data_IF_266205180282
#
_entry.id   IF_266205180282
#
_cell.length_a   1.000
_cell.length_b   1.000
_cell.length_c   1.000
_cell.angle_alpha   90.00
_cell.angle_beta   90.00
_cell.angle_gamma   90.00
#
_symmetry.space_group_name_H-M   'P 1'
#
loop_
_entity.id
_entity.type
_entity.pdbx_description
1 polymer ?
#
# COMPACT_ATOMS: atom_id res chain seq x y z
N UNK A 1 -13.58 82.14 -53.85
CA UNK A 1 -13.99 82.81 -52.54
C UNK A 1 -13.43 82.59 -51.44
N UNK A 2 -12.23 83.04 -51.06
CA UNK A 2 -11.32 82.73 -49.67
C UNK A 2 -10.83 80.82 -49.70
N UNK A 3 -8.96 80.79 -50.02
CA UNK A 3 -7.88 81.52 -50.00
C UNK A 3 -7.52 81.65 -48.80
N UNK A 4 -6.26 80.68 -48.35
CA UNK A 4 -5.32 81.28 -47.71
C UNK A 4 -5.02 80.52 -46.34
N UNK A 5 -4.28 79.70 -45.66
CA UNK A 5 -2.52 79.89 -45.52
C UNK A 5 -2.31 78.38 -45.52
N UNK A 6 -0.83 77.59 -46.09
CA UNK A 6 0.17 77.38 -45.69
C UNK A 6 0.73 77.58 -44.52
N UNK A 7 1.51 76.77 -44.08
CA UNK A 7 3.27 77.01 -43.92
C UNK A 7 3.92 75.85 -43.02
N UNK A 8 4.70 74.91 -43.54
CA UNK A 8 5.75 74.16 -42.62
C UNK A 8 5.61 73.02 -41.98
N UNK A 9 6.36 72.14 -42.37
CA UNK A 9 7.50 70.93 -42.97
C UNK A 9 7.99 69.81 -42.08
N UNK A 10 8.87 69.34 -42.18
CA UNK A 10 9.91 68.13 -42.02
C UNK A 10 9.05 66.66 -42.32
N UNK A 11 9.92 65.74 -43.12
CA UNK A 11 10.65 65.17 -42.81
C UNK A 11 10.90 64.30 -41.94
N UNK A 12 11.14 63.05 -42.67
CA UNK A 12 11.29 61.96 -41.91
C UNK A 12 10.60 60.93 -40.67
N UNK A 13 9.67 59.83 -40.65
CA UNK A 13 9.86 58.71 -39.49
C UNK A 13 9.81 57.40 -39.83
N UNK A 14 11.18 56.25 -39.86
CA UNK A 14 11.27 54.96 -39.69
C UNK A 14 10.02 54.84 -39.54
N UNK A 15 10.21 53.51 -40.39
CA UNK A 15 9.57 52.38 -39.99
C UNK A 15 9.66 51.71 -38.93
N UNK A 16 8.66 51.78 -38.08
CA UNK A 16 8.69 51.04 -36.74
C UNK A 16 8.18 49.42 -36.99
N UNK A 17 9.14 48.61 -36.77
CA UNK A 17 8.92 47.06 -37.16
C UNK A 17 8.89 46.75 -35.72
N UNK A 18 7.50 46.68 -35.38
CA UNK A 18 7.12 45.76 -34.08
C UNK A 18 7.36 44.22 -33.97
N UNK A 19 8.86 44.30 -33.25
CA UNK A 19 9.84 42.92 -33.14
C UNK A 19 8.58 43.01 -31.65
N UNK A 20 7.64 42.16 -31.76
CA UNK A 20 6.91 40.94 -30.56
C UNK A 20 8.13 40.10 -30.81
N UNK A 21 9.10 40.46 -29.83
CA UNK A 21 9.78 38.74 -28.61
C UNK A 21 8.51 38.79 -27.70
N UNK A 22 7.89 37.21 -28.61
CA UNK A 22 7.49 36.16 -27.66
C UNK A 22 8.18 35.82 -26.82
N UNK A 23 7.97 36.04 -25.35
CA UNK A 23 8.94 35.88 -24.10
C UNK A 23 8.09 34.44 -24.03
N UNK A 24 9.71 33.80 -23.77
CA UNK A 24 9.54 32.27 -23.57
C UNK A 24 8.68 32.05 -21.98
N UNK A 25 7.70 31.34 -22.57
CA UNK A 25 6.50 30.86 -21.02
C UNK A 25 7.35 29.88 -20.77
N UNK A 26 7.49 30.69 -19.44
CA UNK A 26 9.06 29.09 -18.93
C UNK A 26 7.73 28.65 -18.01
N UNK A 27 7.37 27.63 -18.43
CA UNK A 27 6.54 26.76 -17.88
C UNK A 27 6.84 26.36 -16.27
N UNK A 28 6.61 27.04 -15.09
CA UNK A 28 6.19 26.42 -13.82
C UNK A 28 6.25 25.41 -13.85
N UNK A 29 7.02 24.27 -14.02
CA UNK A 29 6.95 22.59 -13.48
C UNK A 29 6.44 22.94 -12.05
N UNK A 30 4.68 22.33 -12.47
CA UNK A 30 4.12 21.89 -11.11
C UNK A 30 4.88 21.27 -10.13
N UNK A 31 4.91 21.87 -8.88
CA UNK A 31 6.00 21.21 -7.74
C UNK A 31 4.62 20.13 -7.13
N UNK A 32 5.22 18.91 -7.57
CA UNK A 32 4.49 17.55 -7.69
C UNK A 32 3.80 17.75 -5.85
N UNK A 33 2.31 17.15 -5.56
CA UNK A 33 1.57 17.36 -4.64
C UNK A 33 2.05 16.82 -3.36
N UNK A 34 2.19 17.53 -2.18
CA UNK A 34 2.36 17.35 -0.95
C UNK A 34 2.31 15.37 -0.47
N UNK A 35 2.69 14.19 -0.92
CA UNK A 35 2.54 13.03 -0.16
C UNK A 35 1.49 13.49 1.26
N UNK A 36 0.37 12.57 1.48
CA UNK A 36 -0.17 12.71 2.76
C UNK A 36 0.61 12.20 4.60
N UNK A 37 0.32 12.58 5.16
CA UNK A 37 1.24 12.87 6.64
C UNK A 37 0.46 10.97 6.89
N UNK A 38 1.17 10.13 6.48
CA UNK A 38 0.82 8.69 6.86
C UNK A 38 2.01 7.48 7.23
N UNK A 39 0.93 6.90 8.24
CA UNK A 39 1.81 5.96 8.92
C UNK A 39 1.68 4.46 8.63
N UNK A 40 3.26 3.81 8.98
CA UNK A 40 3.37 3.23 7.93
C UNK A 40 3.22 1.67 8.79
N UNK A 41 2.89 0.59 8.58
CA UNK A 41 3.32 -0.60 8.88
C UNK A 41 4.88 -1.83 9.17
N UNK A 42 4.72 -1.83 10.10
CA UNK A 42 6.36 -3.46 10.27
C UNK A 42 5.46 -4.51 9.89
N UNK A 43 6.56 -5.45 10.13
CA UNK A 43 5.73 -6.53 9.90
C UNK A 43 6.00 -7.30 11.42
N UNK A 44 4.29 -8.27 12.01
CA UNK A 44 4.33 -8.84 12.97
C UNK A 44 5.45 -9.54 13.53
N UNK A 45 6.01 -9.86 14.56
CA UNK A 45 6.41 -11.05 15.17
C UNK A 45 6.65 -11.38 16.52
N UNK A 46 6.69 -12.99 16.66
CA UNK A 46 6.16 -13.44 18.13
C UNK A 46 7.08 -12.21 18.92
N UNK A 47 6.76 -12.65 20.55
CA UNK A 47 7.06 -11.56 21.39
C UNK A 47 6.49 -10.07 21.94
N UNK A 48 5.86 -9.84 20.94
CA UNK A 48 4.95 -8.83 21.35
C UNK A 48 3.18 -8.90 21.76
N UNK A 49 3.54 -8.05 23.18
CA UNK A 49 2.47 -8.09 23.99
C UNK A 49 0.97 -7.93 23.23
N UNK A 50 0.22 -8.95 22.99
CA UNK A 50 -1.11 -8.43 21.33
C UNK A 50 -1.84 -8.20 22.68
N UNK A 51 -2.38 -8.18 23.74
CA UNK A 51 -3.45 -7.52 24.62
C UNK A 51 -3.25 -5.89 24.78
N UNK A 52 -1.93 -5.50 24.31
CA UNK A 52 -2.33 -3.66 23.82
C UNK A 52 -2.12 -3.34 22.67
N UNK A 53 -2.52 -4.50 21.21
CA UNK A 53 -2.61 -4.45 20.39
C UNK A 53 -4.23 -4.61 20.32
N UNK A 54 -5.22 -3.64 19.23
CA UNK A 54 -6.18 -3.72 18.37
C UNK A 54 -6.08 -4.65 17.04
N UNK A 55 -6.92 -5.43 16.60
CA UNK A 55 -6.42 -6.07 15.59
C UNK A 55 -7.75 -5.82 15.16
N UNK A 56 -7.21 -6.08 13.24
CA UNK A 56 -8.57 -5.45 12.37
C UNK A 56 -8.13 -6.81 11.14
N UNK A 57 -8.92 -6.89 10.11
CA UNK A 57 -8.78 -7.46 8.83
C UNK A 57 -7.69 -6.29 8.21
N UNK A 58 -6.77 -7.08 7.49
CA UNK A 58 -6.30 -5.97 6.36
C UNK A 58 -7.08 -6.01 5.20
N UNK A 59 -7.30 -5.11 4.62
CA UNK A 59 -8.06 -4.66 3.73
C UNK A 59 -7.19 -4.62 2.21
N UNK A 60 -7.39 -5.83 1.29
CA UNK A 60 -7.03 -5.85 -0.16
C UNK A 60 -7.55 -4.21 -1.21
N UNK A 61 -7.57 -2.91 -0.84
CA UNK A 61 -8.22 -1.68 -1.61
C UNK A 61 -6.89 -0.55 -1.74
N UNK A 62 -7.63 0.27 -2.05
CA UNK A 62 -6.56 1.31 -2.29
C UNK A 62 -6.34 1.99 -1.34
N UNK A 63 -5.30 2.55 -0.65
CA UNK A 63 -5.41 3.68 0.87
C UNK A 63 -5.73 5.46 0.24
N UNK A 64 -6.69 5.34 0.18
CA UNK A 64 -7.30 6.74 0.52
C UNK A 64 -7.19 7.48 1.72
N UNK A 65 -6.67 9.14 1.84
CA UNK A 65 -6.68 9.90 2.50
C UNK A 65 -7.27 11.07 2.45
N UNK A 66 -8.20 11.15 3.09
CA UNK A 66 -9.22 12.10 3.39
C UNK A 66 -8.23 13.51 3.78
N UNK A 67 -8.29 14.58 2.93
CA UNK A 67 -8.03 15.91 3.68
C UNK A 67 -8.98 16.76 4.48
N UNK A 68 -9.96 16.68 4.62
CA UNK A 68 -11.08 17.30 4.63
C UNK A 68 -12.31 17.95 3.63
N UNK A 69 -11.67 17.61 2.08
CA UNK A 69 -11.89 18.25 1.02
C UNK A 69 -11.77 17.33 0.26
N UNK A 70 -10.80 16.52 -0.17
CA UNK A 70 -10.62 16.08 -1.57
C UNK A 70 -10.12 14.79 -0.45
N UNK A 71 -10.27 13.29 -1.52
CA UNK A 71 -9.87 11.83 -1.29
C UNK A 71 -8.35 12.04 -2.35
N UNK A 72 -7.00 11.72 -1.15
CA UNK A 72 -5.68 11.23 -1.88
C UNK A 72 -5.43 10.60 -1.82
N UNK A 73 -4.47 9.51 -2.47
CA UNK A 73 -4.13 8.56 -3.23
C UNK A 73 -2.61 8.76 -1.51
N UNK A 74 -1.99 7.69 -1.86
CA UNK A 74 -0.69 7.37 -0.78
C UNK A 74 0.33 8.21 -1.53
N UNK A 75 0.35 8.78 -2.67
CA UNK A 75 0.95 9.73 -3.59
C UNK A 75 1.02 10.89 -3.42
N UNK A 76 -0.37 11.53 -2.91
CA UNK A 76 -0.77 12.56 -2.89
C UNK A 76 -1.51 13.41 -4.09
N UNK A 77 -1.87 12.12 -5.06
CA UNK A 77 -2.83 12.66 -6.15
C UNK A 77 -4.10 12.10 -6.07
N UNK A 78 -4.72 13.53 -6.35
CA UNK A 78 -6.14 13.26 -6.14
C UNK A 78 -6.57 12.27 -6.86
N UNK A 79 -7.94 11.49 -6.13
CA UNK A 79 -9.05 10.27 -6.22
C UNK A 79 -10.04 11.40 -6.72
N UNK A 80 -10.85 11.10 -8.39
CA UNK A 80 -11.85 11.73 -8.95
C UNK A 80 -12.79 10.58 -8.32
N UNK A 81 -13.36 11.07 -7.42
CA UNK A 81 -14.68 10.06 -6.50
C UNK A 81 -16.12 10.87 -7.04
N UNK A 82 -17.12 10.42 -7.60
CA UNK A 82 -18.36 11.17 -7.79
C UNK A 82 -18.64 12.10 -6.70
N UNK A 83 -19.30 12.77 -6.77
CA UNK A 83 -19.84 14.01 -5.85
C UNK A 83 -20.68 13.50 -4.53
N UNK A 84 -21.32 12.35 -5.07
CA UNK A 84 -22.28 12.32 -3.96
C UNK A 84 -21.66 10.79 -3.09
N UNK A 85 -20.14 10.59 -3.53
CA UNK A 85 -19.66 9.40 -2.47
C UNK A 85 -18.57 10.41 -1.66
N UNK A 86 -18.55 11.69 -1.73
CA UNK A 86 -17.98 12.56 -0.59
C UNK A 86 -18.88 13.53 0.40
N UNK A 87 -20.05 13.39 -0.64
CA UNK A 87 -21.12 14.36 -0.10
C UNK A 87 -21.41 14.10 1.61
N UNK A 88 -21.33 15.79 2.15
CA UNK A 88 -21.27 15.77 3.33
C UNK A 88 -20.24 14.60 4.58
N UNK A 89 -18.97 14.69 3.72
CA UNK A 89 -17.68 14.05 4.18
C UNK A 89 -17.61 15.21 6.09
N UNK A 90 -16.68 14.76 6.85
CA UNK A 90 -16.53 15.69 7.94
C UNK A 90 -15.02 16.80 7.30
N UNK A 91 -15.10 17.78 7.43
CA UNK A 91 -13.51 18.49 7.60
C UNK A 91 -12.65 17.97 7.98
N UNK A 92 -12.47 17.01 8.90
CA UNK A 92 -11.56 15.92 9.98
C UNK A 92 -11.11 15.15 8.73
N UNK A 93 -9.32 15.18 8.82
CA UNK A 93 -8.91 13.77 8.09
C UNK A 93 -9.28 12.86 8.29
N UNK A 94 -9.30 11.84 7.48
CA UNK A 94 -9.61 10.45 7.59
C UNK A 94 -8.63 9.56 6.68
N UNK A 95 -8.13 8.55 7.34
CA UNK A 95 -7.08 7.40 6.42
C UNK A 95 -7.77 6.15 6.46
N UNK A 96 -7.85 5.85 5.39
CA UNK A 96 -8.70 4.39 4.79
C UNK A 96 -8.90 4.00 3.92
N UNK A 97 -9.41 2.84 3.45
CA UNK A 97 -9.50 1.97 2.71
C UNK A 97 -10.41 2.04 1.59
N UNK A 98 -10.03 2.49 0.28
CA UNK A 98 -10.70 2.28 -0.70
C UNK A 98 -11.19 0.55 -0.99
N UNK A 99 -12.02 0.15 -0.93
CA UNK A 99 -12.32 -1.13 -0.66
C UNK A 99 -13.41 -1.95 -1.49
N UNK A 100 -13.24 -2.73 -2.28
CA UNK A 100 -14.60 -3.08 -3.07
C UNK A 100 -14.83 -4.81 -2.88
N UNK A 101 -14.92 -5.17 -1.60
CA UNK A 101 -14.84 -6.67 -1.48
C UNK A 101 -13.66 -7.42 -1.57
N UNK A 102 -13.25 -8.48 -0.43
CA UNK A 102 -12.55 -9.47 -0.46
C UNK A 102 -11.87 -10.13 -2.37
N UNK A 103 -10.67 -9.92 -2.36
CA UNK A 103 -10.52 -10.25 -3.73
C UNK A 103 -10.67 -9.66 -4.83
N UNK A 104 -11.20 -8.43 -4.97
CA UNK A 104 -11.43 -7.60 -5.85
C UNK A 104 -10.58 -6.32 -5.91
N UNK A 105 -9.33 -6.07 -5.53
CA UNK A 105 -8.42 -5.29 -5.72
C UNK A 105 -8.71 -4.65 -7.03
N UNK A 106 -8.37 -5.69 -7.82
CA UNK A 106 -8.06 -5.08 -9.36
C UNK A 106 -9.28 -4.18 -9.57
N UNK A 107 -10.93 -4.73 -9.29
CA UNK A 107 -11.66 -3.77 -9.33
C UNK A 107 -11.63 -1.89 -8.13
N UNK A 108 -11.12 -2.14 -7.61
CA UNK A 108 -10.82 -1.14 -6.53
C UNK A 108 -9.95 0.17 -7.68
N UNK A 109 -8.45 -0.54 -7.59
CA UNK A 109 -8.30 0.11 -8.36
C UNK A 109 -8.39 0.74 -10.00
N UNK A 110 -9.12 -0.09 -10.81
CA UNK A 110 -9.54 0.19 -11.80
C UNK A 110 -10.61 1.66 -11.33
N UNK A 111 -11.25 1.29 -10.55
CA UNK A 111 -12.47 2.40 -10.10
C UNK A 111 -11.93 3.61 -9.80
N UNK A 112 -10.53 3.51 -9.03
CA UNK A 112 -9.71 4.77 -8.10
C UNK A 112 -8.83 5.47 -9.54
N UNK A 113 -8.49 5.30 -10.06
CA UNK A 113 -7.46 5.36 -11.20
C UNK A 113 -8.18 6.36 -12.20
N UNK A 114 -9.16 6.15 -12.41
CA UNK A 114 -10.17 6.57 -13.64
C UNK A 114 -10.08 8.20 -13.32
N UNK A 115 -10.06 8.98 -14.39
CA UNK A 115 -10.42 10.72 -14.81
C UNK A 115 -11.86 11.03 -14.13
N UNK A 116 -12.24 10.21 -15.11
CA UNK A 116 -13.52 10.65 -15.06
C UNK A 116 -14.42 9.37 -14.37
N UNK A 117 -15.23 9.91 -12.91
CA UNK A 117 -15.99 8.66 -12.18
C UNK A 117 -17.23 7.94 -12.37
N UNK A 118 -17.20 6.74 -12.57
CA UNK A 118 -17.95 5.84 -13.20
C UNK A 118 -18.92 5.40 -11.80
N UNK A 119 -20.20 5.86 -12.05
CA UNK A 119 -21.49 5.76 -10.96
C UNK A 119 -21.72 4.74 -10.37
N UNK A 120 -21.56 3.42 -11.67
CA UNK A 120 -21.91 1.96 -11.36
C UNK A 120 -21.06 1.30 -10.77
N UNK A 121 -19.50 1.78 -10.92
CA UNK A 121 -18.03 1.10 -10.03
C UNK A 121 -17.95 1.93 -8.82
N UNK A 122 -18.37 3.16 -8.52
CA UNK A 122 -18.30 3.83 -7.48
C UNK A 122 -19.37 3.38 -6.35
N UNK A 123 -20.55 2.52 -6.38
CA UNK A 123 -21.66 2.02 -6.15
C UNK A 123 -20.83 1.33 -5.38
N UNK A 124 -20.26 0.39 -5.71
CA UNK A 124 -19.52 -0.96 -5.42
C UNK A 124 -18.02 -0.75 -4.19
N UNK A 125 -17.94 0.75 -4.28
CA UNK A 125 -16.60 0.64 -3.26
C UNK A 125 -17.33 1.47 -1.73
N UNK A 126 -16.22 0.70 -0.87
CA UNK A 126 -16.68 1.80 0.18
C UNK A 126 -15.26 1.92 0.86
N UNK A 127 -15.64 3.34 1.43
CA UNK A 127 -14.39 4.14 2.33
C UNK A 127 -14.20 3.07 3.83
N UNK A 128 -13.29 2.35 4.05
CA UNK A 128 -12.95 1.67 4.99
C UNK A 128 -11.80 2.33 6.15
N UNK A 129 -12.33 3.37 7.09
CA UNK A 129 -11.76 4.08 7.73
C UNK A 129 -11.41 3.56 9.03
N UNK A 130 -9.89 3.68 9.38
CA UNK A 130 -9.19 2.87 10.06
C UNK A 130 -8.13 3.99 11.17
N UNK A 131 -7.95 5.18 10.77
CA UNK A 131 -8.03 5.87 12.26
C UNK A 131 -8.46 7.88 11.32
N UNK A 132 -7.74 8.48 12.37
CA UNK A 132 -8.04 9.91 12.54
C UNK A 132 -6.54 10.10 12.72
N UNK A 133 -5.99 10.58 11.56
CA UNK A 133 -5.08 11.20 11.38
C UNK A 133 -4.52 12.51 12.90
N UNK A 134 -5.43 13.24 12.28
CA UNK A 134 -5.64 15.24 13.14
C UNK A 134 -5.82 14.71 14.44
N UNK A 135 -6.45 13.31 14.94
CA UNK A 135 -6.78 13.57 16.64
C UNK A 135 -5.69 13.39 17.24
N UNK A 136 -5.47 14.36 18.80
CA UNK A 136 -4.00 14.30 19.26
C UNK A 136 -4.08 13.18 20.18
N UNK A 137 -5.52 12.39 20.55
CA UNK A 137 -5.11 11.31 21.32
C UNK A 137 -4.39 9.80 20.80
N UNK A 138 -4.40 8.91 21.94
CA UNK A 138 -3.86 7.28 21.36
C UNK A 138 -4.75 6.92 20.44
N UNK A 139 -4.19 5.43 20.05
CA UNK A 139 -5.30 5.19 19.35
C UNK A 139 -6.69 3.94 19.66
N UNK A 140 -6.41 3.75 21.71
CA UNK A 140 -7.48 3.83 22.39
C UNK A 140 -8.79 4.73 22.62
N UNK A 141 -8.30 6.31 22.84
CA UNK A 141 -9.04 6.96 22.45
C UNK A 141 -9.40 7.33 20.83
N UNK A 142 -8.51 7.62 19.26
CA UNK A 142 -9.10 7.37 18.29
C UNK A 142 -9.99 6.40 17.82
N UNK A 143 -10.01 5.49 18.23
CA UNK A 143 -11.03 4.44 17.70
C UNK A 143 -12.53 4.32 17.69
N UNK A 144 -12.57 4.95 19.19
CA UNK A 144 -14.17 5.47 19.67
C UNK A 144 -14.54 6.62 18.82
N UNK A 145 -13.68 7.80 18.81
CA UNK A 145 -14.58 8.70 18.47
C UNK A 145 -14.75 9.11 16.77
N UNK A 146 -13.96 7.76 16.22
CA UNK A 146 -14.08 7.57 14.88
C UNK A 146 -15.10 6.51 14.66
N UNK A 147 -15.62 6.07 15.85
CA UNK A 147 -16.72 5.48 15.28
C UNK A 147 -18.18 6.06 15.77
N UNK A 148 -18.36 7.07 16.57
CA UNK A 148 -18.96 8.23 17.26
C UNK A 148 -19.19 9.10 15.81
N UNK A 149 -18.02 9.49 15.28
CA UNK A 149 -18.12 10.08 14.06
C UNK A 149 -19.06 9.96 13.14
N UNK A 150 -18.30 8.60 12.46
CA UNK A 150 -19.09 8.02 11.63
C UNK A 150 -20.29 7.44 11.45
N UNK A 151 -21.04 7.12 12.80
CA UNK A 151 -21.85 6.78 13.36
C UNK A 151 -23.03 7.86 13.12
N UNK A 152 -22.60 9.24 13.55
CA UNK A 152 -23.24 10.61 13.13
C UNK A 152 -23.48 11.01 11.95
N UNK A 153 -22.23 10.75 11.23
CA UNK A 153 -22.16 10.75 9.85
C UNK A 153 -23.77 9.93 8.63
N UNK A 154 -23.96 8.66 9.09
CA UNK A 154 -24.81 8.21 8.90
C UNK A 154 -24.86 8.01 7.39
N UNK A 155 -23.48 8.10 6.74
CA UNK A 155 -22.97 7.45 5.21
C UNK A 155 -22.67 5.98 5.42
N UNK A 156 -23.89 5.23 4.26
CA UNK A 156 -23.53 3.90 4.68
C UNK A 156 -22.14 3.11 3.77
N UNK A 157 -21.41 3.94 2.71
CA UNK A 157 -20.49 3.49 2.22
C UNK A 157 -19.11 3.72 2.86
N UNK A 158 -19.26 5.44 4.15
CA UNK A 158 -18.12 5.25 4.65
C UNK A 158 -18.37 4.56 6.15
N UNK A 159 -17.17 3.42 6.37
CA UNK A 159 -17.18 2.59 7.38
C UNK A 159 -15.92 2.59 8.80
N UNK A 160 -16.24 2.62 9.67
CA UNK A 160 -15.22 1.90 10.53
C UNK A 160 -14.38 0.48 10.35
N UNK A 161 -13.41 0.73 9.87
CA UNK A 161 -12.55 -1.09 10.02
C UNK A 161 -12.86 -1.17 11.47
N UNK A 162 -13.31 -2.54 11.14
CA UNK A 162 -13.75 -3.84 12.62
C UNK A 162 -12.64 -3.56 13.37
N UNK A 163 -12.28 -3.30 14.61
CA UNK A 163 -11.64 -3.42 15.69
C UNK A 163 -11.73 -4.81 16.76
N UNK A 164 -10.74 -5.88 17.24
CA UNK A 164 -11.25 -6.03 18.26
C UNK A 164 -9.60 -6.68 19.33
N UNK A 165 -9.87 -7.08 20.35
CA UNK A 165 -8.61 -7.41 20.88
C UNK A 165 -8.40 -9.23 20.98
N UNK A 166 -7.06 -9.45 20.91
CA UNK A 166 -7.13 -10.29 21.12
C UNK A 166 -5.76 -10.74 22.32
N UNK A 167 -5.26 -11.74 22.92
CA UNK A 167 -4.36 -12.02 23.96
C UNK A 167 -3.13 -12.83 23.25
N UNK A 168 -3.73 -13.99 22.81
CA UNK A 168 -2.54 -15.15 22.28
C UNK A 168 -2.23 -15.40 21.03
N UNK A 169 -1.05 -15.55 20.95
CA UNK A 169 -0.45 -15.42 19.77
C UNK A 169 -1.08 -17.01 18.26
N UNK A 170 -1.34 -18.22 19.25
CA UNK A 170 -2.13 -18.97 18.68
C UNK A 170 -3.28 -18.62 17.59
N UNK A 171 -4.32 -18.25 18.78
CA UNK A 171 -5.12 -17.40 17.98
C UNK A 171 -5.30 -16.40 16.92
N UNK A 172 -4.26 -15.59 17.32
CA UNK A 172 -3.89 -15.04 15.80
C UNK A 172 -3.81 -15.50 14.78
N UNK A 173 -3.14 -16.28 15.16
CA UNK A 173 -2.78 -17.15 13.66
C UNK A 173 -3.99 -18.20 12.94
N UNK A 174 -4.79 -18.58 13.79
CA UNK A 174 -5.97 -19.38 13.68
C UNK A 174 -6.79 -18.45 12.93
N UNK A 175 -7.24 -16.88 13.16
CA UNK A 175 -7.78 -16.11 12.73
C UNK A 175 -7.39 -15.54 11.48
N UNK A 176 -5.91 -15.37 11.51
CA UNK A 176 -4.77 -14.99 10.33
C UNK A 176 -5.64 -16.25 8.83
N UNK A 177 -5.20 -17.53 9.56
CA UNK A 177 -5.39 -18.44 8.59
C UNK A 177 -7.12 -18.81 8.00
N UNK A 178 -7.99 -18.04 8.90
CA UNK A 178 -9.21 -18.14 8.65
C UNK A 178 -9.89 -17.21 7.91
N UNK A 179 -9.53 -15.84 7.99
CA UNK A 179 -9.39 -14.87 7.09
C UNK A 179 -8.88 -14.87 5.79
N UNK A 180 -7.84 -15.49 5.59
CA UNK A 180 -7.18 -15.93 4.28
C UNK A 180 -8.10 -16.95 3.68
N UNK A 181 -8.69 -17.68 4.21
CA UNK A 181 -9.48 -18.83 3.75
C UNK A 181 -11.01 -18.32 3.27
N UNK A 182 -11.13 -17.26 3.81
CA UNK A 182 -12.27 -16.72 3.32
C UNK A 182 -12.21 -15.54 2.56
N UNK A 183 -11.15 -15.34 1.85
CA UNK A 183 -10.54 -14.47 0.92
C UNK A 183 -9.50 -13.07 1.28
N UNK A 184 -9.94 -12.82 2.85
CA UNK A 184 -9.18 -11.57 3.14
C UNK A 184 -7.52 -11.73 2.84
N UNK A 185 -6.75 -10.63 3.13
CA UNK A 185 -5.56 -10.39 3.06
C UNK A 185 -4.24 -11.01 3.99
N UNK A 186 -4.98 -10.32 4.99
CA UNK A 186 -4.55 -10.92 6.54
C UNK A 186 -4.82 -10.18 7.44
N UNK A 187 -4.36 -9.83 8.49
CA UNK A 187 -4.27 -9.14 9.61
C UNK A 187 -3.61 -7.36 9.65
N UNK A 188 -4.06 -6.72 10.42
CA UNK A 188 -3.42 -5.31 11.05
C UNK A 188 -3.42 -5.25 12.50
N UNK A 189 -2.51 -5.29 12.92
CA UNK A 189 -2.16 -4.68 14.39
C UNK A 189 -2.00 -2.84 14.69
N UNK A 190 -2.95 -2.31 15.96
CA UNK A 190 -2.03 -1.49 16.07
C UNK A 190 -2.59 -1.15 17.59
N UNK A 191 -1.27 -0.38 18.17
CA UNK A 191 -0.54 -0.57 19.47
C UNK A 191 -2.01 0.86 20.46
N UNK A 192 -2.65 0.26 21.04
CA UNK A 192 -3.62 1.28 21.85
C UNK A 192 -3.14 2.46 22.14
N UNK A 193 -1.82 2.22 22.59
CA UNK A 193 -1.54 3.70 23.32
C UNK A 193 -0.87 4.73 22.27
N UNK A 194 -0.68 3.91 21.30
CA UNK A 194 0.20 4.94 20.14
C UNK A 194 -0.89 6.03 19.46
N UNK A 195 0.44 7.04 19.57
CA UNK A 195 -0.08 8.49 19.19
C UNK A 195 0.15 7.92 17.19
N UNK A 196 -0.32 9.08 16.33
CA UNK A 196 -0.50 9.15 15.15
C UNK A 196 1.02 9.84 14.98
N UNK A 197 1.48 8.83 14.39
CA UNK A 197 3.02 9.61 13.76
C UNK A 197 3.37 8.78 12.43
N UNK A 198 4.40 9.89 11.09
CA UNK A 198 4.04 9.69 10.00
C UNK A 198 5.20 8.86 9.52
N UNK A 199 5.93 7.84 10.56
CA UNK A 199 6.90 7.04 10.11
C UNK A 199 6.58 5.30 10.31
N UNK A 200 7.26 4.45 10.25
CA UNK A 200 7.13 3.21 9.98
C UNK A 200 7.60 2.84 11.92
N UNK A 201 6.52 2.28 12.64
CA UNK A 201 7.03 1.61 14.21
C UNK A 201 6.76 0.54 13.70
N UNK A 202 6.59 -0.17 15.21
CA UNK A 202 6.09 -1.18 15.58
C UNK A 202 4.26 -1.19 16.26
N UNK A 203 3.93 1.04 16.28
CA UNK A 203 2.48 0.75 17.05
C UNK A 203 1.94 0.31 15.45
N UNK A 204 2.60 -0.05 14.70
CA UNK A 204 1.20 -0.39 13.61
C UNK A 204 1.86 -1.36 12.71
N UNK A 205 1.26 -2.85 13.08
CA UNK A 205 1.99 -4.27 11.99
C UNK A 205 0.58 -4.80 11.40
N UNK A 206 1.76 -5.12 10.09
CA UNK A 206 0.72 -6.30 9.22
C UNK A 206 1.34 -7.72 9.55
N UNK A 207 0.14 -8.44 9.60
CA UNK A 207 0.56 -9.76 9.92
C UNK A 207 0.26 -10.40 8.78
N UNK A 208 0.94 -11.06 8.29
CA UNK A 208 1.32 -11.92 7.11
C UNK A 208 1.30 -13.76 7.13
N UNK A 209 0.68 -14.04 6.17
CA UNK A 209 0.58 -15.92 5.99
C UNK A 209 1.96 -16.32 5.87
N UNK A 210 2.61 -15.25 5.36
CA UNK A 210 4.22 -15.79 4.42
C UNK A 210 5.57 -14.95 4.86
N UNK A 211 6.49 -15.89 5.50
CA UNK A 211 7.46 -14.63 6.03
C UNK A 211 8.61 -15.33 4.39
N UNK A 212 9.49 -13.80 4.03
CA UNK A 212 10.61 -14.42 3.21
C UNK A 212 11.81 -14.51 4.10
N UNK A 213 12.87 -15.16 3.54
CA UNK A 213 14.00 -15.10 4.35
C UNK A 213 15.06 -15.71 3.35
N UNK A 214 16.15 -15.52 3.32
CA UNK A 214 17.12 -15.93 2.97
C UNK A 214 18.36 -17.04 3.59
N UNK A 215 18.72 -17.77 2.50
CA UNK A 215 19.64 -19.29 2.67
C UNK A 215 20.23 -19.35 1.56
N UNK A 216 21.35 -19.96 2.20
CA UNK A 216 22.66 -19.97 1.35
C UNK A 216 22.72 -20.90 1.09
N UNK A 217 22.67 -22.10 -0.59
CA UNK A 217 22.70 -23.21 -1.12
C UNK A 217 23.93 -23.76 -0.80
N UNK A 218 23.82 -25.06 -0.28
CA UNK A 218 24.85 -25.63 0.24
C UNK A 218 24.89 -27.05 -0.76
N UNK A 219 24.03 -27.56 -1.60
CA UNK A 219 23.85 -28.38 -2.23
C UNK A 219 22.80 -28.57 -2.93
N UNK A 220 22.79 -29.89 -4.11
CA UNK A 220 21.74 -30.21 -5.30
C UNK A 220 21.57 -30.96 -4.90
N UNK A 221 19.87 -31.59 -4.64
CA UNK A 221 19.30 -32.69 -4.87
C UNK A 221 18.87 -32.93 -6.42
N UNK A 222 18.92 -34.42 -6.42
CA UNK A 222 18.40 -34.92 -7.39
C UNK A 222 17.13 -35.20 -7.69
N UNK A 223 16.34 -34.90 -8.87
CA UNK A 223 14.69 -34.85 -9.24
C UNK A 223 14.11 -36.11 -9.43
N UNK A 224 13.03 -36.57 -9.11
CA UNK A 224 12.65 -37.98 -10.25
C UNK A 224 11.63 -38.06 -10.43
N UNK A 225 10.74 -38.87 -11.19
CA UNK A 225 9.89 -38.75 -12.30
C UNK A 225 10.05 -37.66 -13.03
N UNK A 226 8.98 -36.59 -13.37
CA UNK A 226 9.16 -35.38 -14.25
C UNK A 226 10.52 -34.56 -14.34
N UNK A 227 11.14 -34.30 -12.88
CA UNK A 227 12.17 -34.17 -12.56
C UNK A 227 13.75 -35.31 -12.69
N UNK A 228 13.37 -36.18 -13.42
CA UNK A 228 14.23 -36.65 -13.48
C UNK A 228 15.74 -36.56 -14.38
N UNK A 229 16.69 -36.78 -14.02
CA UNK A 229 18.28 -36.09 -14.87
C UNK A 229 18.30 -34.41 -14.19
N UNK A 230 17.03 -33.72 -13.65
CA UNK A 230 17.17 -32.57 -13.58
C UNK A 230 17.02 -31.72 -11.58
N UNK A 231 17.46 -30.95 -11.49
CA UNK A 231 16.79 -30.49 -9.93
C UNK A 231 16.15 -30.96 -9.32
N UNK A 232 15.97 -31.53 -8.37
CA UNK A 232 14.66 -32.07 -7.75
C UNK A 232 14.44 -30.94 -6.15
N UNK A 233 15.61 -30.83 -5.79
CA UNK A 233 15.53 -29.65 -5.01
C UNK A 233 16.80 -28.89 -4.61
N UNK A 234 17.04 -27.87 -3.74
CA UNK A 234 18.03 -27.09 -2.95
C UNK A 234 17.82 -27.70 -1.74
N UNK A 235 19.60 -27.95 -1.36
CA UNK A 235 19.63 -28.14 0.12
C UNK A 235 20.27 -26.60 0.53
N UNK A 236 19.75 -25.79 1.16
CA UNK A 236 19.84 -24.87 1.96
C UNK A 236 20.10 -24.64 3.41
N UNK A 237 20.88 -23.60 3.74
CA UNK A 237 21.40 -23.29 4.87
C UNK A 237 21.05 -21.86 5.67
N UNK A 238 20.43 -21.64 6.35
CA UNK A 238 19.74 -20.35 6.98
C UNK A 238 21.14 -19.46 7.87
N UNK A 239 20.97 -18.37 7.56
CA UNK A 239 21.93 -17.80 8.49
C UNK A 239 22.36 -18.42 10.20
N UNK A 240 21.47 -19.10 11.05
CA UNK A 240 21.45 -19.94 11.95
C UNK A 240 21.37 -20.98 11.75
N UNK A 241 22.33 -21.09 11.18
CA UNK A 241 22.74 -23.20 10.67
C UNK A 241 21.49 -23.96 10.33
N UNK A 242 20.43 -23.87 10.48
CA UNK A 242 19.41 -24.78 9.77
C UNK A 242 19.43 -25.30 8.62
N UNK A 243 19.66 -26.49 8.29
CA UNK A 243 18.97 -27.02 6.79
C UNK A 243 17.99 -27.36 6.29
N UNK A 244 17.54 -27.41 5.29
CA UNK A 244 16.39 -27.95 4.78
C UNK A 244 16.31 -28.11 3.39
N UNK A 245 15.39 -28.64 2.75
CA UNK A 245 15.28 -28.86 1.44
C UNK A 245 14.02 -28.00 1.25
N UNK A 246 14.56 -26.91 -0.70
CA UNK A 246 13.73 -26.18 -0.88
C UNK A 246 13.39 -26.88 -2.44
N UNK A 247 12.54 -27.52 -2.39
CA UNK A 247 11.90 -28.26 -3.98
C UNK A 247 10.74 -27.44 -4.52
N UNK A 248 10.22 -26.42 -4.00
CA UNK A 248 9.05 -25.69 -4.83
C UNK A 248 9.46 -24.45 -4.57
N UNK A 249 9.15 -23.39 -5.98
CA UNK A 249 9.02 -22.18 -6.59
C UNK A 249 10.03 -21.88 -7.48
N UNK A 250 10.59 -23.04 -7.78
CA UNK A 250 11.84 -23.25 -9.02
C UNK A 250 11.29 -23.84 -10.72
N UNK A 251 11.66 -22.85 -11.31
CA UNK A 251 11.40 -22.73 -12.61
C UNK A 251 11.53 -24.18 -13.12
N UNK A 252 11.45 -24.76 -14.84
CA UNK A 252 11.91 -25.99 -15.34
C UNK A 252 13.27 -25.27 -15.94
N UNK A 253 13.70 -24.04 -16.16
CA UNK A 253 14.71 -23.73 -16.26
C UNK A 253 15.32 -23.64 -15.52
N UNK A 254 15.36 -23.11 -14.29
CA UNK A 254 16.10 -23.40 -13.04
C UNK A 254 16.45 -24.90 -12.85
N UNK A 255 15.57 -25.77 -13.25
CA UNK A 255 16.20 -26.79 -12.39
C UNK A 255 16.70 -27.76 -13.66
N UNK A 256 17.02 -27.22 -14.63
CA UNK A 256 18.07 -27.44 -16.03
C UNK A 256 19.38 -26.67 -15.45
N UNK A 257 18.72 -25.73 -14.67
CA UNK A 257 20.59 -24.93 -14.62
C UNK A 257 20.74 -23.82 -13.20
N UNK A 258 20.11 -24.83 -12.24
CA UNK A 258 20.13 -24.64 -10.93
C UNK A 258 20.88 -23.34 -10.26
N UNK A 259 20.59 -22.78 -9.27
CA UNK A 259 21.21 -21.80 -8.34
C UNK A 259 22.64 -22.23 -7.76
N UNK A 260 23.56 -21.55 -8.29
CA UNK A 260 25.14 -21.98 -7.88
C UNK A 260 25.50 -22.47 -6.29
N UNK A 261 26.24 -23.63 -6.06
CA UNK A 261 26.75 -23.46 -4.77
C UNK A 261 26.92 -22.20 -4.35
N UNK A 262 26.74 -21.76 -2.96
CA UNK A 262 27.47 -20.72 -2.68
C UNK A 262 26.63 -19.41 -2.73
N UNK A 263 25.31 -19.66 -3.84
CA UNK A 263 24.49 -18.69 -3.74
C UNK A 263 23.35 -18.58 -2.59
N UNK A 264 23.04 -17.50 -2.14
CA UNK A 264 22.05 -16.81 -1.57
C UNK A 264 20.48 -16.60 -1.98
N UNK A 265 19.48 -17.24 -1.97
CA UNK A 265 18.32 -17.27 -2.24
C UNK A 265 17.62 -17.16 -1.19
N UNK A 266 16.48 -16.10 -1.96
CA UNK A 266 14.84 -15.58 -0.85
C UNK A 266 14.31 -16.59 -1.52
N UNK A 267 13.76 -16.80 -0.02
CA UNK A 267 13.07 -18.33 0.12
C UNK A 267 11.50 -17.87 1.06
N UNK A 268 10.06 -18.15 0.53
CA UNK A 268 8.81 -17.31 0.79
C UNK A 268 8.31 -18.85 1.74
N UNK A 269 8.22 -19.00 3.08
CA UNK A 269 7.70 -20.11 4.09
C UNK A 269 6.41 -19.32 4.97
N UNK A 270 5.88 -20.26 5.52
CA UNK A 270 4.41 -19.98 6.48
C UNK A 270 4.43 -20.71 7.65
N UNK A 271 5.35 -20.08 8.62
CA UNK A 271 5.50 -20.48 9.61
C UNK A 271 6.30 -21.29 9.51
N UNK A 272 7.10 -21.99 10.91
CA UNK A 272 8.14 -23.19 11.48
C UNK A 272 7.79 -23.91 11.95
N UNK A 273 8.56 -25.48 11.47
CA UNK A 273 7.63 -26.75 12.50
C UNK A 273 8.56 -26.65 13.80
N UNK A 274 8.42 -27.39 14.62
CA UNK A 274 9.03 -27.37 15.90
C UNK A 274 10.14 -27.52 16.22
N UNK A 275 10.65 -27.94 15.04
CA UNK A 275 12.37 -28.00 14.74
C UNK A 275 12.77 -26.73 14.52
N UNK A 276 12.01 -25.68 14.16
CA UNK A 276 12.47 -24.26 13.68
C UNK A 276 12.37 -24.65 12.30
N UNK A 277 12.25 -25.28 11.70
CA UNK A 277 12.34 -25.62 9.61
C UNK A 277 10.76 -24.61 9.02
N UNK A 278 11.48 -23.71 7.89
CA UNK A 278 10.41 -23.28 7.55
C UNK A 278 9.00 -24.63 6.71
N UNK A 279 8.18 -24.56 6.99
CA UNK A 279 6.96 -24.79 6.20
C UNK A 279 6.73 -24.13 5.28
N UNK A 280 6.21 -25.27 4.26
CA UNK A 280 5.50 -24.84 2.90
C UNK A 280 6.81 -23.67 2.35
N UNK A 281 7.92 -23.68 2.58
CA UNK A 281 8.77 -22.90 1.66
C UNK A 281 9.42 -23.31 0.14
N UNK A 282 9.36 -22.03 -0.55
CA UNK A 282 9.24 -22.08 -1.67
C UNK A 282 9.93 -21.08 -2.27
N UNK A 283 11.07 -21.22 -3.29
CA UNK A 283 12.29 -20.49 -3.85
C UNK A 283 11.18 -19.56 -4.54
N UNK A 284 12.05 -17.84 -4.01
CA UNK A 284 11.57 -16.66 -4.76
C UNK A 284 12.32 -16.63 -6.00
N UNK A 285 13.95 -15.98 -5.76
CA UNK A 285 14.85 -15.74 -6.66
C UNK A 285 16.16 -15.92 -5.81
N UNK A 286 17.02 -15.60 -6.48
CA UNK A 286 18.61 -15.90 -6.18
C UNK A 286 18.66 -14.80 -5.47
N UNK A 287 19.03 -13.87 -4.50
CA UNK A 287 19.36 -12.98 -3.93
C UNK A 287 20.65 -12.40 -4.85
N UNK A 288 20.55 -11.02 -4.91
CA UNK A 288 21.04 -10.04 -5.77
C UNK A 288 21.38 -8.69 -4.83
N UNK A 289 22.74 -8.47 -4.28
CA UNK A 289 23.13 -7.38 -3.35
C UNK A 289 22.62 -6.03 -3.85
#
# INVERSE_FOLDING_TARGET
MHALSSIIARLLSTALLCFFLGRPSIATAATPPAAPPLMLANIYHPGITLADYWISEKLDGVRGYWDGEKLLTRGGQRINAPHWFTANWPKTALDGELWAGRQQFSRAVSTVRRETPDDAAWRRMRFMVFDLPAHPGTFDQRMPALQDMLAKLAVPWVQPVEQFKLSDHATLQRLLQQTVKQGGEGLMLHLGASLYRTQRSDDLLKVKTHEDAEAAVIGHLPGKGKYQGMLGALLVETPDGRRFKLGSGLSDLQRRRPPPLGSVVTYRFRGLNDSGIPRFASFMRVYEP
#
